data_IF_151787425998
#
_entry.id   IF_151787425998
#
_cell.length_a   1.000
_cell.length_b   1.000
_cell.length_c   1.000
_cell.angle_alpha   90.00
_cell.angle_beta   90.00
_cell.angle_gamma   90.00
#
_symmetry.space_group_name_H-M   'P 1'
#
loop_
_entity.id
_entity.type
_entity.pdbx_description
1 polymer ?
#
# COMPACT_ATOMS: atom_id res chain seq x y z
N UNK A 1 7.97 -5.91 16.19
CA UNK A 1 7.44 -5.02 14.98
C UNK A 1 8.31 -3.92 15.00
N UNK A 2 8.59 -3.09 14.24
CA UNK A 2 9.79 -2.11 13.69
C UNK A 2 8.92 -0.92 14.48
N UNK A 3 10.02 -0.21 15.46
CA UNK A 3 9.51 0.98 15.95
C UNK A 3 9.70 2.31 14.84
N UNK A 4 10.22 2.13 13.81
CA UNK A 4 10.21 2.98 13.07
C UNK A 4 9.09 3.33 12.19
N UNK A 5 8.20 2.48 12.15
CA UNK A 5 6.74 2.28 10.87
C UNK A 5 5.53 1.69 12.41
N UNK A 6 4.69 2.42 11.63
CA UNK A 6 3.11 2.37 12.14
C UNK A 6 1.97 1.91 11.49
N UNK A 7 1.34 1.42 11.35
CA UNK A 7 -0.24 1.09 11.25
C UNK A 7 -0.12 0.11 10.20
N UNK A 8 -1.71 -0.04 9.39
CA UNK A 8 -1.96 -1.15 8.53
C UNK A 8 -1.01 -0.63 7.32
N UNK A 9 -0.30 0.03 6.77
CA UNK A 9 0.36 0.46 5.89
C UNK A 9 2.39 0.55 6.01
N UNK A 10 2.18 0.23 7.67
CA UNK A 10 3.55 0.39 7.59
C UNK A 10 3.74 1.77 7.24
N UNK A 11 3.62 2.87 7.88
CA UNK A 11 3.53 4.27 7.10
C UNK A 11 5.12 4.61 8.02
N UNK A 12 6.37 5.38 7.83
CA UNK A 12 7.27 6.37 8.84
C UNK A 12 6.75 6.92 9.67
N UNK A 13 7.14 6.56 11.22
CA UNK A 13 6.54 7.36 12.38
C UNK A 13 6.92 9.02 12.32
N UNK A 14 7.82 9.40 11.13
CA UNK A 14 7.98 10.37 10.61
C UNK A 14 6.78 11.28 10.40
N UNK A 15 5.93 10.72 9.86
CA UNK A 15 4.85 11.21 9.55
C UNK A 15 3.73 11.24 10.71
N UNK A 16 3.36 12.95 11.35
CA UNK A 16 2.81 12.90 12.72
C UNK A 16 0.98 12.76 12.59
N UNK A 17 0.28 12.37 11.53
CA UNK A 17 -0.38 12.26 11.15
C UNK A 17 -1.22 10.83 10.98
N UNK A 18 -0.27 9.64 11.20
CA UNK A 18 -0.52 8.69 11.17
C UNK A 18 -0.16 7.94 12.67
N UNK A 19 0.68 8.54 13.59
CA UNK A 19 1.58 8.59 14.59
C UNK A 19 0.22 8.10 15.62
N UNK A 20 -0.21 6.99 16.16
CA UNK A 20 -0.50 6.89 17.37
C UNK A 20 -2.22 6.67 16.66
N UNK A 21 -2.63 7.01 15.35
CA UNK A 21 -4.07 7.10 14.52
C UNK A 21 -4.72 6.41 14.80
N UNK A 22 -5.98 5.97 14.74
CA UNK A 22 -7.15 4.83 14.94
C UNK A 22 -7.41 4.72 12.96
N UNK A 23 -7.91 3.51 13.24
CA UNK A 23 -8.20 2.33 11.70
C UNK A 23 -8.59 3.51 11.08
N UNK A 24 -9.42 4.47 11.49
CA UNK A 24 -10.65 5.02 10.77
C UNK A 24 -9.54 6.16 10.01
N UNK A 25 -8.89 6.96 11.17
CA UNK A 25 -8.02 7.71 10.84
C UNK A 25 -6.45 7.43 9.98
N UNK A 26 -6.61 6.42 9.72
CA UNK A 26 -5.05 5.26 9.02
C UNK A 26 -5.91 5.41 7.59
N UNK A 27 -7.14 4.90 7.28
CA UNK A 27 -7.83 4.94 6.21
C UNK A 27 -8.14 6.46 5.68
N UNK A 28 -8.31 7.42 6.41
CA UNK A 28 -8.69 8.58 5.66
C UNK A 28 -7.26 9.05 5.70
N UNK A 29 -6.12 8.93 5.98
CA UNK A 29 -4.80 9.05 5.64
C UNK A 29 -4.82 8.32 4.00
N UNK A 30 -4.79 6.86 3.92
CA UNK A 30 -4.43 6.27 2.80
C UNK A 30 -5.27 7.30 1.77
N UNK A 31 -6.70 7.54 2.06
CA UNK A 31 -7.40 7.62 0.97
C UNK A 31 -7.29 9.26 0.64
N UNK A 32 -6.63 9.67 1.45
CA UNK A 32 -5.75 11.41 0.94
C UNK A 32 -4.48 11.27 0.22
N UNK A 33 -3.97 10.00 0.54
CA UNK A 33 -2.46 10.37 0.28
C UNK A 33 -2.44 9.16 -0.81
N UNK A 34 -2.95 8.05 -1.50
CA UNK A 34 -3.10 6.69 -2.13
C UNK A 34 -2.52 7.57 -3.59
N UNK A 35 -3.50 8.79 -4.15
CA UNK A 35 -3.40 8.72 -5.55
C UNK A 35 -1.75 9.91 -5.67
N UNK A 36 -1.40 10.83 -5.09
CA UNK A 36 -0.48 11.30 -5.29
C UNK A 36 0.76 10.46 -4.96
N UNK A 37 0.71 9.68 -4.46
CA UNK A 37 1.99 8.70 -4.14
C UNK A 37 2.42 7.49 -5.52
N UNK A 38 0.94 7.24 -5.93
CA UNK A 38 0.66 6.49 -7.11
C UNK A 38 1.38 7.76 -8.82
N UNK A 39 0.95 8.77 -8.59
CA UNK A 39 1.22 9.09 -9.38
C UNK A 39 3.13 10.11 -9.62
N UNK A 40 3.34 9.76 -8.18
CA UNK A 40 4.42 10.40 -7.80
C UNK A 40 5.80 8.74 -8.43
N UNK A 41 5.59 7.77 -7.65
CA UNK A 41 6.19 6.98 -7.44
C UNK A 41 5.58 5.46 -8.24
N UNK A 42 4.74 5.33 -9.45
CA UNK A 42 4.56 4.50 -9.92
C UNK A 42 5.43 4.24 -10.73
N UNK A 43 6.52 4.85 -11.03
CA UNK A 43 7.78 4.11 -11.94
C UNK A 43 8.22 3.12 -11.20
N UNK A 44 8.34 3.34 -9.99
CA UNK A 44 9.09 1.76 -9.29
C UNK A 44 8.23 0.78 -9.50
N UNK A 45 7.01 0.90 -9.92
CA UNK A 45 6.10 -0.96 -10.96
C UNK A 45 6.67 -0.93 -11.66
N UNK A 46 5.98 0.06 -12.89
CA UNK A 46 6.34 0.13 -14.34
C UNK A 46 6.52 1.20 -14.62
N UNK A 47 7.42 1.61 -15.38
CA UNK A 47 7.69 3.07 -16.56
C UNK A 47 6.17 3.02 -17.32
N UNK A 48 5.77 4.45 -16.51
CA UNK A 48 4.66 5.63 -17.09
C UNK A 48 3.34 4.74 -15.76
N UNK A 49 3.93 3.89 -15.16
CA UNK A 49 2.60 3.26 -14.38
C UNK A 49 2.34 4.78 -13.19
N UNK A 50 1.10 5.08 -12.97
CA UNK A 50 0.30 5.92 -11.51
C UNK A 50 -1.05 5.18 -11.52
N UNK A 51 -1.50 6.29 -10.79
CA UNK A 51 -2.54 5.73 -10.37
C UNK A 51 -4.23 5.15 -10.48
N UNK A 52 -4.61 5.66 -11.64
CA UNK A 52 -5.87 5.41 -12.90
C UNK A 52 -4.80 4.16 -13.07
N UNK A 53 -3.66 3.84 -13.44
CA UNK A 53 -3.27 1.94 -13.64
C UNK A 53 -3.59 1.34 -13.00
N UNK A 54 -3.01 1.51 -11.79
CA UNK A 54 -3.54 0.51 -10.58
C UNK A 54 -4.90 0.46 -10.07
N UNK A 55 -5.92 1.55 -10.53
CA UNK A 55 -7.08 1.20 -10.50
C UNK A 55 -7.90 0.56 -11.08
N UNK A 56 -7.16 0.05 -12.22
CA UNK A 56 -7.40 -0.80 -13.25
C UNK A 56 -6.98 -2.30 -13.67
N UNK A 57 -6.17 -2.54 -12.56
CA UNK A 57 -5.61 -3.52 -12.66
C UNK A 57 -7.00 -4.83 -12.19
N UNK A 58 -6.47 -5.96 -12.69
CA UNK A 58 -7.03 -6.93 -12.59
C UNK A 58 -6.88 -8.32 -11.56
N UNK A 59 -5.41 -8.25 -11.30
CA UNK A 59 -4.97 -9.23 -10.61
C UNK A 59 -4.53 -8.76 -9.48
N UNK A 60 -5.21 -9.20 -8.28
CA UNK A 60 -4.89 -9.51 -6.73
C UNK A 60 -3.46 -8.81 -5.90
N UNK A 61 -2.90 -10.32 -6.88
CA UNK A 61 -1.11 -10.45 -6.65
C UNK A 61 -0.70 -9.05 -7.08
N UNK A 62 -0.77 -8.63 -8.24
CA UNK A 62 -0.10 -7.57 -8.96
C UNK A 62 -0.52 -6.30 -8.48
N UNK A 63 -1.78 -5.86 -8.25
CA UNK A 63 -2.20 -4.88 -7.56
C UNK A 63 -1.44 -4.68 -5.77
N UNK A 64 -1.03 -5.99 -5.29
CA UNK A 64 -0.67 -5.81 -4.04
C UNK A 64 1.15 -5.70 -4.19
N UNK A 65 1.73 -6.07 -5.33
CA UNK A 65 2.91 -5.72 -5.07
C UNK A 65 3.28 -4.09 -6.15
N UNK A 66 2.29 -3.39 -6.83
CA UNK A 66 2.46 -2.69 -7.03
C UNK A 66 2.34 -1.78 -5.74
N UNK A 67 1.09 -2.00 -5.18
CA UNK A 67 1.01 -1.21 -3.73
C UNK A 67 2.48 -1.23 -2.97
N UNK A 68 2.82 -2.43 -2.80
CA UNK A 68 4.08 -2.56 -2.09
C UNK A 68 5.24 -1.49 -2.64
N UNK A 69 4.90 -1.59 -3.90
CA UNK A 69 6.76 -1.03 -4.51
C UNK A 69 6.33 0.82 -4.50
N UNK A 70 5.30 0.90 -4.81
CA UNK A 70 4.23 2.63 -5.12
C UNK A 70 4.46 3.10 -3.70
N UNK A 71 3.20 2.78 -3.07
CA UNK A 71 2.92 3.33 -1.79
C UNK A 71 3.53 2.80 -0.36
N UNK A 72 3.71 1.45 -0.37
CA UNK A 72 4.49 1.47 1.05
C UNK A 72 5.80 1.47 1.02
N UNK A 73 6.27 1.41 -0.25
CA UNK A 73 8.29 1.01 -0.52
C UNK A 73 8.86 0.56 0.29
N UNK A 74 8.51 -0.76 0.46
CA UNK A 74 8.72 -1.52 1.21
C UNK A 74 9.97 -2.55 0.47
N UNK A 75 10.59 -3.45 1.35
CA UNK A 75 11.92 -4.12 0.83
C UNK A 75 11.16 -5.77 -0.14
N UNK A 76 11.99 -5.73 -1.43
CA UNK A 76 11.63 -7.08 -1.59
C UNK A 76 11.35 -7.95 -1.01
N UNK A 77 12.20 -8.06 0.32
CA UNK A 77 11.62 -9.45 1.07
C UNK A 77 10.50 -9.39 1.58
N UNK A 78 9.71 -8.56 1.28
CA UNK A 78 8.37 -7.96 2.04
C UNK A 78 7.30 -8.40 1.21
N UNK A 79 7.60 -8.26 -0.71
CA UNK A 79 6.35 -8.61 -1.05
C UNK A 79 5.43 -9.83 -1.39
N UNK A 80 6.21 -11.02 -1.22
CA UNK A 80 5.32 -12.25 -1.21
C UNK A 80 4.44 -12.54 0.07
N UNK A 81 5.05 -11.78 1.09
CA UNK A 81 3.96 -11.92 2.28
C UNK A 81 2.94 -11.16 1.86
N UNK A 82 3.16 -9.99 1.62
CA UNK A 82 2.36 -9.25 1.18
C UNK A 82 0.99 -9.50 -0.26
N UNK A 83 1.52 -9.64 -0.92
CA UNK A 83 1.04 -10.65 -2.26
C UNK A 83 -0.24 -12.09 -1.60
N UNK A 84 0.66 -12.73 -0.22
CA UNK A 84 -0.17 -13.98 -0.03
C UNK A 84 -1.48 -13.22 0.99
N UNK A 85 -1.10 -12.03 1.85
CA UNK A 85 -2.02 -11.41 2.55
C UNK A 85 -3.17 -10.87 1.69
N UNK A 86 -3.07 -10.60 0.71
CA UNK A 86 -3.63 -9.90 -0.17
C UNK A 86 -4.71 -10.98 -0.74
N UNK A 87 -4.54 -12.28 -1.06
CA UNK A 87 -5.25 -12.69 -1.44
C UNK A 87 -6.35 -13.44 -0.31
N UNK A 88 -5.41 -13.28 0.86
CA UNK A 88 -6.04 -14.16 1.84
C UNK A 88 -7.41 -12.72 1.93
N UNK A 89 -7.35 -11.97 2.41
CA UNK A 89 -7.97 -10.76 2.45
C UNK A 89 -9.24 -10.66 1.59
N UNK A 90 -8.83 -10.97 0.11
CA UNK A 90 -9.70 -10.76 -1.10
C UNK A 90 -10.89 -12.12 -1.15
N UNK A 91 -9.82 -13.42 -0.56
CA UNK A 91 -10.97 -14.44 -0.35
C UNK A 91 -11.85 -14.48 1.09
N UNK A 92 -11.67 -13.50 1.89
CA UNK A 92 -12.47 -13.22 3.19
C UNK A 92 -13.54 -12.86 2.96
N UNK A 93 -13.26 -11.27 1.67
CA UNK A 93 -14.28 -10.39 1.70
C UNK A 93 -15.73 -10.63 0.62
N UNK A 94 -14.95 -11.83 -0.56
CA UNK A 94 -15.95 -12.28 -1.09
C UNK A 94 -16.58 -13.53 -1.05
N UNK A 95 -16.04 -14.43 -0.56
CA UNK A 95 -16.98 -15.56 -0.46
C UNK A 95 -17.93 -15.77 1.09
#
# INVERSE_FOLDING_TARGET
>A
GNSSYYGMCQWNKAYSEVWGASLEEQCNYLENTIEYEFNTFGHAYKRGFDYEDFLNMTSITDAALAFAKCYERCSSGSYTVRQNNAIIAYNYFVS
#
